data_IF_084963431658
#
_entry.id   IF_084963431658
#
_cell.length_a   1.000
_cell.length_b   1.000
_cell.length_c   1.000
_cell.angle_alpha   90.00
_cell.angle_beta   90.00
_cell.angle_gamma   90.00
#
_symmetry.space_group_name_H-M   'P 1'
#
loop_
_entity.id
_entity.type
_entity.pdbx_description
1 polymer ?
#
# COMPACT_ATOMS: atom_id res chain seq x y z
N UNK A 1 -1.37 0.90 18.51
CA UNK A 1 -0.31 2.10 18.80
C UNK A 1 -0.87 3.12 20.08
N UNK A 2 -0.16 3.60 20.60
CA UNK A 2 -0.79 4.67 21.25
C UNK A 2 -0.23 5.69 20.70
N UNK A 3 -1.53 7.03 20.79
CA UNK A 3 -1.21 8.33 20.29
C UNK A 3 -0.10 8.89 20.77
N UNK A 4 0.70 8.60 22.13
CA UNK A 4 2.11 9.20 22.45
C UNK A 4 3.30 8.78 21.57
N UNK A 5 3.10 7.46 21.84
CA UNK A 5 4.00 6.38 21.09
C UNK A 5 4.24 6.38 19.46
N UNK A 6 3.22 6.99 19.18
CA UNK A 6 3.11 7.49 17.93
C UNK A 6 3.59 8.87 17.44
N UNK A 7 3.15 9.96 18.21
CA UNK A 7 3.82 11.42 17.97
C UNK A 7 5.48 11.14 18.11
N UNK A 8 5.89 10.18 19.37
CA UNK A 8 7.39 9.82 19.42
C UNK A 8 8.01 9.65 17.77
N UNK A 9 7.04 8.74 17.62
CA UNK A 9 7.99 8.25 16.12
C UNK A 9 7.83 8.85 14.94
N UNK A 10 6.76 9.88 15.29
CA UNK A 10 6.44 11.05 13.85
C UNK A 10 7.57 11.83 13.65
N UNK A 11 7.92 12.67 15.42
CA UNK A 11 8.74 13.47 15.69
C UNK A 11 10.30 13.02 15.39
N UNK A 12 10.00 11.58 15.00
CA UNK A 12 12.16 11.22 15.29
C UNK A 12 11.80 10.83 13.17
N UNK A 13 11.22 11.06 12.30
CA UNK A 13 11.18 10.79 11.32
C UNK A 13 11.41 11.97 10.48
N UNK A 14 11.68 13.00 11.36
CA UNK A 14 12.27 14.92 10.88
C UNK A 14 13.74 14.41 11.11
N UNK A 15 14.47 13.56 11.73
CA UNK A 15 15.88 13.24 11.66
C UNK A 15 16.30 12.88 10.62
N UNK A 16 17.15 13.55 10.20
CA UNK A 16 17.98 13.02 8.78
C UNK A 16 18.52 11.83 8.58
N UNK A 17 18.90 10.68 10.07
CA UNK A 17 19.37 10.23 9.86
C UNK A 17 18.49 8.74 8.85
N UNK A 18 18.94 8.09 8.14
CA UNK A 18 18.37 6.99 7.31
C UNK A 18 18.38 5.34 7.94
N UNK A 19 19.19 5.12 9.09
CA UNK A 19 19.21 3.95 10.03
C UNK A 19 17.94 4.28 10.81
N UNK A 20 17.59 5.28 11.40
CA UNK A 20 16.82 5.66 12.46
C UNK A 20 15.26 5.64 11.69
N UNK A 21 15.40 6.57 10.01
CA UNK A 21 13.96 6.16 9.67
C UNK A 21 13.34 4.76 9.05
N UNK A 22 14.43 3.88 8.86
CA UNK A 22 14.26 2.69 8.18
C UNK A 22 13.83 1.77 9.73
N UNK A 23 14.28 1.84 10.24
CA UNK A 23 13.94 1.36 12.02
C UNK A 23 12.36 1.50 12.24
N UNK A 24 12.22 3.25 12.38
CA UNK A 24 10.70 3.37 12.13
C UNK A 24 9.59 2.86 11.42
N UNK A 25 10.35 3.15 10.24
CA UNK A 25 9.21 2.79 9.13
C UNK A 25 9.05 1.34 8.65
N UNK A 26 9.76 0.26 9.04
CA UNK A 26 9.38 -1.13 9.99
C UNK A 26 8.72 -0.85 10.52
N UNK A 27 8.67 -0.69 11.61
CA UNK A 27 7.39 -0.33 12.97
C UNK A 27 6.48 0.05 12.90
N UNK A 28 6.19 0.92 11.82
CA UNK A 28 4.81 1.96 11.22
C UNK A 28 4.06 1.18 10.00
N UNK A 29 4.79 0.35 9.15
CA UNK A 29 4.44 -0.54 7.90
C UNK A 29 3.67 -2.02 8.85
N UNK A 30 4.06 -2.42 9.74
CA UNK A 30 3.67 -3.74 10.85
C UNK A 30 1.97 -3.13 11.34
N UNK A 31 1.81 -1.95 11.53
CA UNK A 31 0.91 -1.39 12.07
C UNK A 31 -0.41 -1.69 11.00
N UNK A 32 -0.03 -1.25 9.39
CA UNK A 32 -1.11 -1.57 8.75
C UNK A 32 -1.85 -0.44 8.72
N UNK A 33 -3.18 -0.62 7.57
CA UNK A 33 -4.13 -0.36 7.50
C UNK A 33 -4.57 1.12 8.41
N UNK A 34 -4.66 0.56 9.23
CA UNK A 34 -5.30 1.59 10.41
C UNK A 34 -4.53 2.93 10.99
N UNK A 35 -3.16 2.64 10.33
CA UNK A 35 -2.49 3.51 10.75
C UNK A 35 -1.96 4.98 9.72
N UNK A 36 -3.00 4.70 8.48
CA UNK A 36 -2.94 5.89 7.25
C UNK A 36 -3.33 6.68 7.33
N UNK A 37 -4.60 7.00 8.41
CA UNK A 37 -5.38 8.11 8.35
C UNK A 37 -4.30 9.15 9.71
N UNK A 38 -4.00 8.64 10.52
CA UNK A 38 -2.83 8.98 11.76
C UNK A 38 -1.42 9.68 10.74
N UNK A 39 -1.41 8.80 9.85
CA UNK A 39 0.16 9.54 8.93
C UNK A 39 -0.73 10.80 8.25
N UNK A 40 -1.44 10.67 7.44
CA UNK A 40 -2.28 11.05 6.62
C UNK A 40 -2.65 13.01 7.50
N UNK A 41 -2.81 12.56 8.82
CA UNK A 41 -2.95 13.81 9.35
C UNK A 41 -1.49 14.24 9.67
N UNK A 42 -0.42 13.76 10.26
CA UNK A 42 0.77 14.06 10.56
C UNK A 42 1.35 14.95 9.70
N UNK A 43 1.11 14.24 7.89
CA UNK A 43 1.55 15.25 7.16
C UNK A 43 0.86 16.44 6.74
N UNK A 44 -0.11 16.26 6.97
CA UNK A 44 -1.38 17.83 6.91
C UNK A 44 -0.62 18.58 7.83
N UNK A 45 -0.21 18.27 9.33
CA UNK A 45 0.30 18.76 10.52
C UNK A 45 1.90 19.56 10.36
N UNK A 46 2.02 19.18 9.49
CA UNK A 46 3.70 19.56 8.95
C UNK A 46 4.14 20.30 7.84
N UNK A 47 5.29 21.53 7.66
CA UNK A 47 5.52 21.36 6.68
C UNK A 47 6.67 21.56 6.22
N UNK A 48 7.27 20.13 6.99
CA UNK A 48 8.76 19.51 6.96
C UNK A 48 8.71 18.88 5.62
N UNK A 49 9.42 19.05 4.54
CA UNK A 49 9.73 18.32 3.14
C UNK A 49 9.67 17.47 3.23
N UNK A 50 11.08 16.87 4.34
CA UNK A 50 11.46 15.48 4.57
C UNK A 50 10.43 14.04 5.69
N UNK A 51 9.70 15.12 6.05
CA UNK A 51 8.59 13.90 6.84
C UNK A 51 6.97 14.06 6.27
N UNK A 52 7.49 14.90 4.84
CA UNK A 52 6.13 14.50 3.74
C UNK A 52 6.49 13.86 2.83
N UNK A 53 7.86 13.47 2.60
CA UNK A 53 8.31 12.58 1.63
C UNK A 53 8.50 11.04 2.55
N UNK A 54 8.92 11.27 3.41
CA UNK A 54 8.76 9.88 4.48
C UNK A 54 7.47 9.13 4.82
N UNK A 55 6.71 10.27 4.94
CA UNK A 55 4.77 9.47 5.43
C UNK A 55 4.66 9.28 4.49
N UNK A 56 4.44 9.66 3.34
CA UNK A 56 3.91 9.43 1.94
C UNK A 56 4.77 7.84 1.53
N UNK A 57 5.95 7.46 1.97
CA UNK A 57 6.86 6.28 1.41
C UNK A 57 6.28 5.22 2.58
N UNK A 58 6.18 5.75 3.69
CA UNK A 58 5.61 4.77 4.39
C UNK A 58 3.77 3.92 4.36
N UNK A 59 3.13 5.14 3.93
CA UNK A 59 1.66 4.77 3.35
C UNK A 59 1.83 4.03 2.14
N UNK A 60 2.67 4.02 1.19
CA UNK A 60 2.67 3.26 0.04
C UNK A 60 3.01 2.01 0.03
N UNK A 61 4.26 1.87 1.17
CA UNK A 61 5.00 0.40 1.71
C UNK A 61 3.43 -0.22 2.35
N UNK A 62 2.85 0.26 3.47
CA UNK A 62 1.30 -0.43 3.93
C UNK A 62 0.41 -0.57 3.03
N UNK A 63 0.30 -0.07 2.02
CA UNK A 63 -0.71 -0.19 0.80
C UNK A 63 -0.15 -1.42 -0.17
N UNK A 64 1.14 -1.15 -0.42
CA UNK A 64 2.02 -2.31 -0.97
C UNK A 64 1.68 -3.61 -0.05
N UNK A 65 1.81 -3.60 0.63
CA UNK A 65 1.74 -5.10 1.77
C UNK A 65 0.49 -5.47 1.77
N UNK A 66 -0.62 -4.61 1.74
CA UNK A 66 -1.95 -5.20 1.83
C UNK A 66 -2.62 -5.49 0.41
N UNK A 67 -1.54 -4.65 -0.50
CA UNK A 67 -1.75 -5.51 -1.64
C UNK A 67 -1.79 -6.70 -2.22
N UNK A 68 -0.23 -6.91 -1.74
CA UNK A 68 0.38 -8.61 -1.70
C UNK A 68 -0.50 -9.18 -1.18
N UNK A 69 -0.86 -9.11 0.19
CA UNK A 69 -1.86 -9.94 1.31
C UNK A 69 -2.75 -10.39 0.51
N UNK A 70 -3.44 -9.76 -0.26
CA UNK A 70 -4.75 -9.70 -1.02
C UNK A 70 -4.35 -10.60 -2.30
N UNK A 71 -3.50 -10.39 -2.72
CA UNK A 71 -3.25 -11.40 -3.78
C UNK A 71 -2.88 -12.85 -3.96
N UNK A 72 -1.83 -12.70 -2.50
CA UNK A 72 -1.41 -14.49 -2.32
C UNK A 72 -2.98 -15.15 -1.92
N UNK A 73 -3.67 -14.31 -0.90
CA UNK A 73 -4.64 -15.05 -0.66
C UNK A 73 -5.66 -15.25 -1.90
N UNK A 74 -5.68 -14.44 -2.89
CA UNK A 74 -6.91 -14.91 -3.97
C UNK A 74 -5.65 -16.55 -4.69
N UNK A 75 -4.77 -16.02 -4.93
CA UNK A 75 -4.21 -17.18 -5.62
C UNK A 75 -3.98 -18.84 -4.27
N UNK A 76 -3.75 -18.13 -3.56
CA UNK A 76 -4.15 -19.52 -2.78
C UNK A 76 -5.85 -20.27 -2.76
N UNK A 77 -6.95 -19.46 -2.48
CA UNK A 77 -8.04 -19.98 -2.64
C UNK A 77 -8.19 -20.42 -4.37
N UNK A 78 -7.06 -20.64 -4.96
CA UNK A 78 -7.24 -21.77 -6.40
C UNK A 78 -7.87 -20.77 -7.24
N UNK A 79 -8.03 -19.38 -7.42
CA UNK A 79 -8.32 -18.53 -8.31
C UNK A 79 -9.67 -18.31 -8.71
N UNK A 80 -10.29 -18.45 -7.94
CA UNK A 80 -11.96 -19.10 -7.84
C UNK A 80 -12.75 -17.99 -8.41
N UNK A 81 -12.08 -16.93 -7.98
CA UNK A 81 -12.76 -15.63 -8.09
C UNK A 81 -11.90 -14.67 -9.27
N UNK A 82 -12.67 -14.62 -10.37
CA UNK A 82 -11.29 -13.76 -11.51
C UNK A 82 -11.37 -12.28 -11.12
N UNK A 83 -12.96 -11.52 -10.91
CA UNK A 83 -13.25 -10.14 -10.33
C UNK A 83 -12.21 -9.91 -9.47
N UNK A 84 -12.16 -10.79 -8.76
CA UNK A 84 -11.52 -10.76 -7.21
C UNK A 84 -10.08 -10.44 -7.49
N UNK A 85 -9.86 -11.27 -8.11
CA UNK A 85 -8.72 -11.72 -8.76
C UNK A 85 -7.56 -10.44 -9.35
N UNK A 86 -8.87 -9.64 -10.45
CA UNK A 86 -8.66 -8.72 -11.39
C UNK A 86 -8.37 -7.55 -10.20
N UNK A 87 -9.10 -7.26 -9.63
CA UNK A 87 -8.81 -6.00 -8.24
C UNK A 87 -7.79 -6.21 -7.90
N UNK A 88 -7.62 -6.96 -7.16
CA UNK A 88 -6.40 -7.90 -6.66
C UNK A 88 -4.63 -7.22 -7.48
N UNK A 89 -5.13 -7.42 -8.42
CA UNK A 89 -3.76 -7.50 -8.80
C UNK A 89 -3.53 -5.20 -9.76
N UNK A 90 -5.00 -5.20 -10.15
CA UNK A 90 -4.90 -3.63 -10.34
C UNK A 90 -4.75 -2.99 -8.70
N UNK A 91 -5.19 -3.39 -7.67
CA UNK A 91 -4.09 -2.45 -6.42
C UNK A 91 -2.83 -2.67 -6.21
N UNK A 92 -2.55 -4.15 -6.49
CA UNK A 92 -0.85 -4.12 -6.56
C UNK A 92 -0.28 -3.43 -7.26
N UNK A 93 -0.36 -3.09 -8.73
CA UNK A 93 0.07 -2.21 -9.24
C UNK A 93 -0.25 -0.61 -9.07
N UNK A 94 -1.05 -0.46 -8.88
CA UNK A 94 -1.68 0.97 -8.56
C UNK A 94 -2.45 1.00 -6.95
N UNK A 95 -2.10 0.77 -6.20
CA UNK A 95 -2.21 1.22 -4.80
C UNK A 95 -2.94 2.37 -4.39
N UNK A 96 -2.99 3.23 -4.91
CA UNK A 96 -4.05 4.64 -4.91
C UNK A 96 -4.81 4.82 -5.29
N UNK A 97 -5.60 4.14 -6.58
CA UNK A 97 -6.48 3.79 -7.62
C UNK A 97 -7.88 3.94 -7.00
N UNK A 98 -8.46 4.80 -7.49
CA UNK A 98 -10.04 4.86 -7.31
C UNK A 98 -10.36 3.87 -8.10
N UNK A 99 -12.12 3.54 -7.49
CA UNK A 99 -12.81 2.30 -7.82
C UNK A 99 -12.86 2.71 -9.57
N UNK A 100 -13.48 4.27 -9.79
CA UNK A 100 -13.80 4.30 -10.82
C UNK A 100 -13.01 3.96 -12.09
N UNK A 101 -11.53 4.30 -11.74
CA UNK A 101 -10.72 3.93 -12.09
C UNK A 101 -10.10 2.25 -12.98
N UNK A 102 -10.37 1.82 -11.39
CA UNK A 102 -10.29 0.25 -11.44
C UNK A 102 -11.36 -0.44 -12.54
N UNK A 103 -12.44 0.30 -12.94
CA UNK A 103 -13.65 -0.57 -13.64
C UNK A 103 -12.88 -0.52 -14.90
N UNK A 104 -11.91 0.43 -15.56
CA UNK A 104 -11.35 1.09 -17.00
C UNK A 104 -10.24 -0.08 -17.31
N UNK A 105 -9.10 -0.32 -15.91
CA UNK A 105 -8.16 -0.98 -15.81
C UNK A 105 -8.14 -2.65 -15.83
N UNK A 106 -9.79 -2.64 -14.82
CA UNK A 106 -9.86 -4.39 -14.75
C UNK A 106 -10.41 -4.68 -16.38
N UNK A 107 -10.83 -4.27 -17.22
CA UNK A 107 -10.91 -5.15 -18.72
C UNK A 107 -9.90 -5.36 -19.57
N UNK A 108 -8.87 -4.50 -19.27
CA UNK A 108 -7.61 -4.28 -19.68
C UNK A 108 -6.91 -5.73 -19.12
N UNK A 109 -6.99 -5.57 -17.82
CA UNK A 109 -5.77 -6.65 -16.97
C UNK A 109 -6.74 -8.06 -17.42
N UNK A 110 -8.54 -7.99 -17.56
CA UNK A 110 -9.02 -9.45 -18.10
C UNK A 110 -8.87 -10.03 -19.57
N UNK A 111 -7.99 -8.79 -20.35
CA UNK A 111 -8.03 -9.03 -21.68
C UNK A 111 -6.61 -9.73 -21.77
N UNK A 112 -5.43 -9.15 -20.76
CA UNK A 112 -3.90 -9.57 -20.72
C UNK A 112 -4.59 -11.05 -20.18
N UNK A 113 -5.00 -11.24 -19.37
CA UNK A 113 -5.29 -12.35 -18.62
C UNK A 113 -5.63 -13.79 -19.05
N UNK A 114 -6.92 -13.35 -20.09
CA UNK A 114 -7.03 -14.14 -20.75
C UNK A 114 -5.93 -14.79 -22.04
N UNK A 115 -5.58 -13.40 -22.47
CA UNK A 115 -3.83 -13.98 -23.72
C UNK A 115 -3.00 -14.85 -23.55
N UNK A 116 -2.63 -14.72 -22.07
CA UNK A 116 -1.86 -15.40 -21.20
C UNK A 116 -2.16 -16.99 -21.09
N UNK A 117 -3.15 -17.05 -20.22
CA UNK A 117 -3.84 -18.41 -20.28
C UNK A 117 -4.37 -19.24 -21.71
N UNK A 118 -4.67 -18.21 -22.78
CA UNK A 118 -4.62 -19.04 -24.13
C UNK A 118 -3.26 -19.46 -24.37
N UNK A 119 -2.23 -18.85 -24.00
CA UNK A 119 -0.87 -18.92 -24.80
C UNK A 119 -0.50 -20.43 -23.92
N UNK A 120 -0.75 -20.37 -23.17
CA UNK A 120 -0.06 -21.60 -21.74
C UNK A 120 -0.63 -22.71 -22.03
N UNK A 121 -2.12 -22.92 -22.98
CA UNK A 121 -2.97 -24.04 -23.62
C UNK A 121 -2.09 -24.37 -24.31
#
# INVERSE_FOLDING_TARGET
>A
MRPKEFAALVALLEDPDKEIFQAISEKLVKEGLPLIPLLEKAWENSSNDLLHFRVEDIIHQIQFEHAKENLVAWIDSGCGDLLQGAVSIAKYQYPDIEYEVIDSHINKIKKKVWLELNESL
#
